data_IF_059421649432
#
_entry.id   IF_059421649432
#
_cell.length_a   1.000
_cell.length_b   1.000
_cell.length_c   1.000
_cell.angle_alpha   90.00
_cell.angle_beta   90.00
_cell.angle_gamma   90.00
#
_symmetry.space_group_name_H-M   'P 1'
#
loop_
_entity.id
_entity.type
_entity.pdbx_description
1 polymer ?
#
# COMPACT_ATOMS: atom_id res chain seq x y z
N UNK A 1 -12.50 26.37 -12.65
CA UNK A 1 -11.65 27.62 -13.83
C UNK A 1 -10.34 26.78 -14.49
N UNK A 2 -9.87 26.88 -15.28
CA UNK A 2 -8.75 26.02 -15.54
C UNK A 2 -7.45 26.76 -15.06
N UNK A 3 -6.44 26.42 -14.49
CA UNK A 3 -5.15 26.93 -14.14
C UNK A 3 -4.24 26.23 -14.56
N UNK A 4 -3.07 27.13 -15.16
CA UNK A 4 -1.51 26.42 -15.89
C UNK A 4 -0.81 26.09 -14.71
N UNK A 5 -0.29 25.25 -14.12
CA UNK A 5 0.38 25.04 -13.66
C UNK A 5 2.30 24.62 -14.36
N UNK A 6 3.32 25.32 -14.33
CA UNK A 6 4.37 24.75 -14.35
C UNK A 6 5.64 24.67 -13.47
N UNK A 7 5.93 23.42 -13.85
CA UNK A 7 7.10 22.56 -12.92
C UNK A 7 8.46 22.65 -13.65
N UNK A 8 9.16 22.76 -12.79
CA UNK A 8 11.31 22.24 -13.13
C UNK A 8 10.54 21.10 -12.18
N UNK A 9 10.94 19.78 -12.26
CA UNK A 9 10.77 18.22 -11.68
C UNK A 9 12.42 17.94 -12.32
N UNK A 10 12.97 17.23 -11.37
CA UNK A 10 14.09 16.44 -11.86
C UNK A 10 14.15 15.50 -12.28
N UNK A 11 15.21 15.57 -13.13
CA UNK A 11 14.92 13.91 -14.04
C UNK A 11 14.60 12.65 -13.68
N UNK A 12 15.17 12.39 -12.77
CA UNK A 12 14.54 11.31 -12.28
C UNK A 12 13.22 10.89 -11.32
N UNK A 13 12.40 12.27 -11.64
CA UNK A 13 11.32 12.16 -10.96
C UNK A 13 10.23 11.89 -12.18
N UNK A 14 10.92 12.40 -13.17
CA UNK A 14 9.97 13.12 -14.76
C UNK A 14 10.14 11.10 -15.56
N UNK A 15 11.28 10.33 -15.37
CA UNK A 15 11.86 9.07 -15.39
C UNK A 15 10.48 8.31 -14.59
N UNK A 16 10.45 8.58 -13.82
CA UNK A 16 9.80 7.81 -13.03
C UNK A 16 7.96 8.26 -13.28
N UNK A 17 7.71 9.02 -13.88
CA UNK A 17 6.33 9.47 -14.81
C UNK A 17 6.35 8.69 -15.75
N UNK A 18 7.01 8.74 -16.31
CA UNK A 18 6.97 8.14 -17.93
C UNK A 18 6.30 6.51 -17.59
N UNK A 19 7.54 5.94 -16.28
CA UNK A 19 7.37 4.55 -16.01
C UNK A 19 6.20 4.32 -15.72
N UNK A 20 5.16 4.89 -14.98
CA UNK A 20 4.05 4.73 -14.33
C UNK A 20 3.27 5.27 -15.48
N UNK A 21 3.28 6.25 -16.13
CA UNK A 21 2.43 6.32 -17.20
C UNK A 21 2.30 5.01 -18.24
N UNK A 22 3.76 4.68 -18.51
CA UNK A 22 3.16 3.46 -19.61
C UNK A 22 2.27 2.07 -18.90
N UNK A 23 2.40 2.28 -17.53
CA UNK A 23 2.07 0.97 -16.98
C UNK A 23 0.52 1.59 -16.94
N UNK A 24 -0.28 2.40 -16.49
CA UNK A 24 -1.54 2.90 -16.66
C UNK A 24 -2.04 3.32 -18.28
N UNK A 25 -1.27 3.43 -18.79
CA UNK A 25 -1.37 3.58 -20.53
C UNK A 25 -1.74 5.22 -20.45
N UNK A 26 -1.66 6.41 -19.28
CA UNK A 26 -1.91 7.48 -19.44
C UNK A 26 -0.61 8.24 -19.45
N UNK A 27 -0.60 9.69 -19.64
CA UNK A 27 0.45 10.23 -20.19
C UNK A 27 1.02 11.06 -18.71
N UNK A 28 2.32 11.59 -18.62
CA UNK A 28 2.97 11.90 -17.83
C UNK A 28 2.37 13.17 -16.93
N UNK A 29 1.73 13.76 -17.27
CA UNK A 29 0.79 14.81 -17.05
C UNK A 29 -0.45 15.17 -16.11
N UNK A 30 -1.13 13.73 -16.50
CA UNK A 30 -2.65 13.20 -15.93
C UNK A 30 -1.62 12.42 -14.82
N UNK A 31 -0.92 10.98 -14.39
CA UNK A 31 -0.63 10.74 -13.89
C UNK A 31 -0.17 11.58 -12.49
N UNK A 32 0.77 13.24 -12.69
CA UNK A 32 0.90 13.75 -12.07
C UNK A 32 -0.19 14.66 -11.51
N UNK A 33 -1.39 14.67 -12.07
CA UNK A 33 -2.46 15.30 -11.55
C UNK A 33 -3.46 15.12 -10.48
N UNK A 34 -3.05 13.43 -10.71
CA UNK A 34 -4.19 12.77 -10.04
C UNK A 34 -3.28 12.15 -8.73
N UNK A 35 -1.74 12.37 -8.89
CA UNK A 35 -1.35 12.13 -7.67
C UNK A 35 -1.34 13.53 -6.48
N UNK A 36 -1.36 14.37 -7.33
CA UNK A 36 -1.83 15.98 -6.78
C UNK A 36 -3.24 16.01 -6.25
N UNK A 37 -4.18 15.40 -6.98
CA UNK A 37 -5.43 15.58 -6.26
C UNK A 37 -5.24 14.76 -5.35
N UNK A 38 -5.11 13.18 -5.02
CA UNK A 38 -5.31 12.21 -4.01
C UNK A 38 -4.40 12.97 -3.31
N UNK A 39 -3.33 13.65 -3.36
CA UNK A 39 -2.50 14.13 -1.74
C UNK A 39 -3.32 15.20 -1.13
N UNK A 40 -4.28 16.07 -2.78
CA UNK A 40 -5.03 17.46 -1.36
C UNK A 40 -6.04 16.55 -0.71
N UNK A 41 -6.73 15.50 -1.36
CA UNK A 41 -8.15 15.02 -0.94
C UNK A 41 -7.62 13.91 0.21
N UNK A 42 -6.69 13.62 -0.07
CA UNK A 42 -6.08 12.23 1.40
C UNK A 42 -6.21 14.09 2.40
N UNK A 43 -7.15 13.74 3.48
CA UNK A 43 -7.30 14.26 5.05
C UNK A 43 -5.75 13.46 5.72
N UNK A 44 -5.30 13.99 6.67
CA UNK A 44 -4.24 13.06 7.63
C UNK A 44 -4.84 12.39 8.06
N UNK A 45 -6.49 11.54 7.95
CA UNK A 45 -6.82 10.26 8.14
C UNK A 45 -6.28 8.95 7.83
N UNK A 46 -5.38 8.24 8.40
CA UNK A 46 -5.64 7.26 8.33
C UNK A 46 -6.43 5.99 8.07
N UNK A 47 -6.62 5.47 7.06
CA UNK A 47 -7.82 5.37 6.41
C UNK A 47 -7.83 3.84 7.29
N UNK A 48 -7.04 3.01 7.68
CA UNK A 48 -6.75 2.48 8.67
C UNK A 48 -7.14 2.58 10.15
N UNK A 49 -7.14 3.33 10.49
CA UNK A 49 -7.43 3.87 11.91
C UNK A 49 -9.04 3.72 11.58
N UNK A 50 -9.47 3.93 10.83
CA UNK A 50 -10.87 3.72 10.91
C UNK A 50 -11.21 2.19 11.30
N UNK A 51 -10.28 1.84 11.19
CA UNK A 51 -10.60 0.09 11.24
C UNK A 51 -10.05 -1.01 12.51
N UNK A 52 -9.08 0.70 12.96
CA UNK A 52 -9.34 0.01 14.45
C UNK A 52 -10.18 -0.40 15.61
N UNK A 53 -9.67 -1.17 16.09
CA UNK A 53 -10.97 -1.81 16.97
C UNK A 53 -12.80 -2.15 16.40
N UNK A 54 -12.53 -2.24 15.32
CA UNK A 54 -13.84 -2.84 14.25
C UNK A 54 -13.69 -4.39 14.62
N UNK A 55 -12.97 -4.99 13.80
CA UNK A 55 -12.85 -6.27 13.99
C UNK A 55 -12.65 -6.88 15.49
N UNK A 56 -13.34 -7.69 15.59
CA UNK A 56 -13.51 -8.87 16.53
C UNK A 56 -12.77 -9.84 16.31
N UNK A 57 -11.76 -10.32 17.12
CA UNK A 57 -11.12 -11.55 16.40
C UNK A 57 -10.96 -12.27 17.97
N UNK A 58 -11.45 -13.94 17.66
CA UNK A 58 -11.31 -14.65 18.94
C UNK A 58 -10.01 -14.66 19.64
N UNK A 59 -8.96 -14.08 19.17
CA UNK A 59 -7.60 -14.38 19.30
C UNK A 59 -7.23 -12.78 19.70
N UNK A 60 -6.96 -12.54 20.92
CA UNK A 60 -6.59 -10.84 21.29
C UNK A 60 -5.32 -10.51 21.70
N UNK A 61 -4.64 -11.18 21.66
CA UNK A 61 -2.72 -11.29 21.94
C UNK A 61 -2.27 -11.87 21.11
N UNK A 62 -2.64 -11.70 19.25
CA UNK A 62 -1.44 -11.61 18.46
C UNK A 62 -0.84 -10.46 18.69
N UNK A 63 -0.97 -9.19 19.03
CA UNK A 63 0.01 -7.91 18.89
C UNK A 63 1.24 -8.52 19.80
N UNK A 64 0.81 -8.85 20.78
CA UNK A 64 2.12 -9.68 22.15
C UNK A 64 2.41 -10.69 20.88
N UNK A 65 1.54 -11.60 21.19
CA UNK A 65 2.29 -12.91 20.81
C UNK A 65 2.34 -13.12 18.98
N UNK A 66 2.34 -12.22 17.97
CA UNK A 66 2.78 -12.38 16.42
C UNK A 66 3.46 -13.46 16.34
N UNK A 67 4.67 -13.03 16.64
CA UNK A 67 6.40 -14.23 16.60
C UNK A 67 5.51 -15.65 16.64
N UNK A 68 5.10 -15.83 18.15
CA UNK A 68 4.81 -17.20 18.33
C UNK A 68 4.04 -17.60 17.42
N UNK A 69 2.55 -17.28 16.65
CA UNK A 69 1.46 -17.19 16.22
C UNK A 69 2.43 -17.99 14.18
N UNK A 70 3.17 -16.80 14.21
CA UNK A 70 4.02 -17.47 12.63
C UNK A 70 4.72 -18.29 13.04
N UNK A 71 5.41 -18.21 13.89
CA UNK A 71 6.27 -19.80 13.96
C UNK A 71 5.57 -20.94 13.92
N UNK A 72 4.32 -21.14 14.83
CA UNK A 72 4.18 -21.90 14.89
C UNK A 72 3.53 -22.76 13.67
N UNK A 73 2.55 -21.65 12.84
CA UNK A 73 2.17 -22.16 11.76
C UNK A 73 3.16 -22.51 10.60
N UNK A 74 3.65 -21.83 10.61
CA UNK A 74 5.44 -22.64 9.71
C UNK A 74 5.89 -23.82 10.05
N UNK A 75 5.98 -24.18 11.21
CA UNK A 75 5.90 -25.51 12.01
C UNK A 75 5.13 -26.33 11.43
N UNK A 76 3.31 -26.05 11.40
CA UNK A 76 2.87 -26.60 11.08
C UNK A 76 2.46 -27.08 9.52
N UNK A 77 2.98 -26.06 9.05
CA UNK A 77 3.00 -26.37 7.42
C UNK A 77 4.19 -27.34 6.84
N UNK A 78 5.47 -27.52 7.67
CA UNK A 78 6.74 -28.20 7.37
C UNK A 78 6.01 -29.57 7.51
N UNK A 79 5.49 -29.93 9.15
CA UNK A 79 4.86 -30.93 9.54
C UNK A 79 3.84 -32.10 8.17
N UNK A 80 2.98 -30.53 7.81
CA UNK A 80 2.09 -31.13 6.90
C UNK A 80 2.60 -31.55 5.49
N UNK A 81 3.30 -31.00 4.85
CA UNK A 81 4.11 -30.92 3.64
C UNK A 81 5.29 -32.18 4.11
N UNK A 82 5.65 -32.69 4.99
CA UNK A 82 6.61 -33.61 5.44
C UNK A 82 5.37 -35.23 5.55
N UNK A 83 4.22 -34.99 5.77
CA UNK A 83 3.34 -36.02 6.10
C UNK A 83 2.68 -36.48 4.69
N UNK A 84 2.83 -35.75 3.77
CA UNK A 84 2.28 -36.18 2.25
C UNK A 84 2.72 -37.13 1.38
N UNK A 85 4.02 -37.14 1.40
CA UNK A 85 4.96 -37.49 0.75
C UNK A 85 5.50 -39.44 1.16
#
# INVERSE_FOLDING_TARGET
MAKTLTLEISDTIYETLIQVASQVGQTPEQVILHWIENRIDAPDDDPLLALAGVFEAPVTDISDLHDHYIGSASEQEIQTSTASG
#
